data_IF_523141261447
#
_entry.id   IF_523141261447
#
_cell.length_a   1.000
_cell.length_b   1.000
_cell.length_c   1.000
_cell.angle_alpha   90.00
_cell.angle_beta   90.00
_cell.angle_gamma   90.00
#
_symmetry.space_group_name_H-M   'P 1'
#
loop_
_entity.id
_entity.type
_entity.pdbx_description
1 polymer ?
#
# COMPACT_ATOMS: atom_id res chain seq x y z
N UNK A 1 -1.71 28.27 4.64
CA UNK A 1 -0.12 27.24 3.97
C UNK A 1 -0.01 27.76 2.72
N UNK A 2 0.27 28.59 2.06
CA UNK A 2 0.13 29.12 0.94
C UNK A 2 1.72 28.57 0.16
N UNK A 3 1.04 27.16 -0.41
CA UNK A 3 2.38 26.66 -1.07
C UNK A 3 2.78 27.41 -2.55
N UNK A 4 3.98 27.84 -1.99
CA UNK A 4 4.83 28.94 -3.45
C UNK A 4 4.93 27.72 -4.45
N UNK A 5 4.28 28.33 -5.78
CA UNK A 5 4.16 27.72 -6.87
C UNK A 5 5.36 28.23 -7.39
N UNK A 6 6.60 27.53 -6.87
CA UNK A 6 8.02 27.05 -7.43
C UNK A 6 8.44 25.83 -8.22
N UNK A 7 8.06 25.96 -9.75
CA UNK A 7 9.01 24.36 -10.47
C UNK A 7 9.76 24.03 -9.84
N UNK A 8 9.57 22.96 -9.35
CA UNK A 8 10.89 22.32 -8.69
C UNK A 8 11.32 21.60 -9.90
N UNK A 9 12.62 21.81 -10.43
CA UNK A 9 13.67 21.07 -11.73
C UNK A 9 14.41 19.93 -10.56
N UNK A 10 13.78 18.50 -11.27
CA UNK A 10 14.79 17.62 -10.51
C UNK A 10 15.73 17.09 -11.31
N UNK A 11 17.01 17.06 -10.87
CA UNK A 11 18.09 17.00 -11.80
C UNK A 11 18.38 14.93 -11.48
N UNK A 12 19.61 14.71 -12.31
CA UNK A 12 19.68 13.34 -12.40
C UNK A 12 20.23 12.94 -11.16
N UNK A 13 20.83 13.51 -10.27
CA UNK A 13 21.04 12.35 -8.92
C UNK A 13 19.29 12.32 -7.78
N UNK A 14 18.62 13.76 -8.19
CA UNK A 14 16.95 13.35 -7.31
C UNK A 14 17.15 12.28 -8.12
N UNK A 15 16.38 12.03 -8.97
CA UNK A 15 15.89 10.79 -9.85
C UNK A 15 16.12 9.68 -9.30
N UNK A 16 17.78 9.61 -9.48
CA UNK A 16 18.34 8.25 -9.11
C UNK A 16 18.06 7.76 -7.11
N UNK A 17 17.92 8.83 -6.40
CA UNK A 17 17.85 9.27 -5.15
C UNK A 17 16.30 8.72 -4.80
N UNK A 18 15.59 8.89 -5.66
CA UNK A 18 13.83 8.93 -6.00
C UNK A 18 13.86 6.94 -6.51
N UNK A 19 14.37 6.88 -7.30
CA UNK A 19 14.47 5.47 -7.64
C UNK A 19 14.92 4.47 -6.35
N UNK A 20 16.14 4.83 -6.22
CA UNK A 20 16.73 4.22 -4.67
C UNK A 20 15.61 3.79 -4.07
N UNK A 21 14.91 5.06 -3.27
CA UNK A 21 13.85 4.76 -2.30
C UNK A 21 12.52 4.49 -2.51
N UNK A 22 12.34 4.56 -3.59
CA UNK A 22 10.73 3.61 -4.54
C UNK A 22 11.09 1.93 -4.36
N UNK A 23 12.31 1.53 -4.17
CA UNK A 23 13.07 0.87 -4.52
C UNK A 23 13.04 -0.25 -2.92
N UNK A 24 13.57 0.29 -2.35
CA UNK A 24 13.79 0.50 -0.71
C UNK A 24 13.92 1.42 -0.06
N UNK A 25 12.61 2.27 0.54
CA UNK A 25 12.56 3.34 0.76
C UNK A 25 12.76 3.78 2.35
N UNK A 26 13.49 2.38 2.99
CA UNK A 26 14.70 2.25 4.47
C UNK A 26 16.30 2.35 3.71
N UNK A 27 16.30 2.22 2.43
CA UNK A 27 17.99 2.68 2.34
C UNK A 27 18.30 3.78 3.37
N UNK A 28 19.72 3.57 3.42
CA UNK A 28 20.07 4.55 4.53
C UNK A 28 20.60 5.85 3.09
N UNK A 29 20.73 6.74 4.05
CA UNK A 29 21.53 7.99 3.37
C UNK A 29 23.12 7.92 2.95
N UNK A 30 23.46 7.19 3.90
CA UNK A 30 25.17 6.99 3.56
C UNK A 30 25.00 6.17 2.39
N UNK A 31 24.42 4.65 2.31
CA UNK A 31 24.66 4.37 1.23
C UNK A 31 24.32 4.76 -0.45
N UNK A 32 23.01 5.26 -0.51
CA UNK A 32 22.62 6.19 -1.25
C UNK A 32 24.02 7.31 -1.99
N UNK A 33 24.42 7.78 -1.11
CA UNK A 33 25.55 8.81 -0.72
C UNK A 33 26.65 8.34 -1.61
N UNK A 34 27.18 7.50 -1.44
CA UNK A 34 28.37 6.58 -2.22
C UNK A 34 27.59 5.80 -3.27
N UNK A 35 26.55 5.30 -3.42
CA UNK A 35 26.44 5.28 -5.12
C UNK A 35 26.02 6.47 -5.86
N UNK A 36 25.61 7.58 -5.55
CA UNK A 36 25.38 8.89 -6.37
C UNK A 36 26.86 10.02 -6.23
N UNK A 37 27.76 9.78 -5.70
CA UNK A 37 28.86 10.30 -5.14
C UNK A 37 28.20 11.70 -4.71
N UNK A 38 28.08 11.70 -3.09
CA UNK A 38 27.01 12.50 -2.29
C UNK A 38 27.57 12.38 -0.90
N UNK A 39 27.84 13.00 -0.04
CA UNK A 39 27.74 12.90 1.68
C UNK A 39 26.35 12.57 1.58
N UNK A 40 26.29 12.00 2.94
CA UNK A 40 24.58 11.39 3.27
C UNK A 40 23.80 12.43 3.74
N UNK A 41 24.80 13.97 4.35
CA UNK A 41 24.17 15.07 4.55
C UNK A 41 23.55 15.63 3.43
N UNK A 42 24.25 15.60 2.08
CA UNK A 42 23.75 16.32 1.19
C UNK A 42 22.42 15.30 0.49
N UNK A 43 22.51 14.09 0.78
CA UNK A 43 21.36 13.02 0.17
C UNK A 43 20.58 13.14 1.02
N UNK A 44 20.27 13.76 2.35
CA UNK A 44 19.21 14.06 3.18
C UNK A 44 18.24 15.35 3.28
N UNK A 45 19.31 16.46 2.54
CA UNK A 45 18.88 17.84 2.51
C UNK A 45 18.37 17.83 1.02
N UNK A 46 17.95 17.00 0.06
CA UNK A 46 18.08 16.78 -1.10
C UNK A 46 16.46 15.75 -0.72
N UNK A 47 16.15 14.69 -0.15
CA UNK A 47 15.37 13.95 0.39
C UNK A 47 14.71 15.19 1.15
N UNK A 48 14.60 15.65 2.11
CA UNK A 48 14.27 16.81 2.81
C UNK A 48 13.42 17.91 2.13
N UNK A 49 13.81 18.38 1.19
CA UNK A 49 13.88 19.57 -0.10
C UNK A 49 12.47 18.64 -0.68
N UNK A 50 12.56 17.60 -1.67
CA UNK A 50 11.52 16.50 -1.96
C UNK A 50 10.10 16.45 -0.83
N UNK A 51 10.64 16.49 0.06
CA UNK A 51 9.22 16.18 0.87
C UNK A 51 8.58 17.31 1.26
N UNK A 52 9.80 18.48 1.54
CA UNK A 52 8.85 19.96 1.57
C UNK A 52 8.10 20.45 0.43
N UNK A 53 8.70 19.86 -0.98
CA UNK A 53 7.96 20.31 -2.12
C UNK A 53 7.30 18.77 -2.22
N UNK A 54 6.31 18.65 -1.64
CA UNK A 54 5.50 17.23 -2.21
C UNK A 54 5.51 16.51 -3.40
N UNK A 55 6.99 16.80 -3.77
CA UNK A 55 7.78 15.35 -4.45
C UNK A 55 8.05 13.96 -4.08
N UNK A 56 7.79 14.01 -2.98
CA UNK A 56 7.79 12.86 -1.78
C UNK A 56 6.89 12.92 -0.93
N UNK A 57 5.60 12.46 -0.95
CA UNK A 57 4.25 13.00 0.27
C UNK A 57 4.15 12.14 1.08
N UNK A 58 4.63 10.47 0.82
CA UNK A 58 5.00 9.83 2.41
C UNK A 58 5.71 8.33 1.86
N UNK A 59 6.46 7.70 2.80
CA UNK A 59 7.07 6.63 2.78
C UNK A 59 6.27 5.68 3.04
N UNK A 60 6.05 4.54 2.53
CA UNK A 60 4.70 3.65 2.64
C UNK A 60 5.33 2.12 2.71
N UNK A 61 4.59 1.16 4.08
CA UNK A 61 4.98 -0.28 3.70
C UNK A 61 3.60 -0.62 2.77
N UNK A 62 4.24 -1.04 1.69
CA UNK A 62 3.58 -2.24 1.03
C UNK A 62 3.08 -4.23 1.41
N UNK A 63 2.01 -3.98 1.54
CA UNK A 63 1.85 -5.37 2.16
C UNK A 63 1.19 -6.20 1.53
N UNK A 64 1.73 -7.19 0.53
CA UNK A 64 0.42 -8.34 -0.76
C UNK A 64 -0.04 -9.07 0.51
N UNK A 65 -1.35 -8.51 0.24
CA UNK A 65 -2.77 -9.22 1.24
C UNK A 65 -2.18 -10.81 0.59
N UNK A 66 -2.05 -11.23 -0.50
CA UNK A 66 -1.64 -12.85 -0.25
C UNK A 66 -0.94 -13.46 0.60
N UNK A 67 -0.07 -12.63 0.82
CA UNK A 67 0.93 -13.54 2.14
C UNK A 67 -0.09 -13.55 2.97
N UNK A 68 -1.24 -12.83 2.80
CA UNK A 68 -2.14 -13.65 4.56
C UNK A 68 -3.72 -14.15 3.61
N UNK A 69 -2.98 -14.70 3.06
CA UNK A 69 -4.24 -15.96 2.14
C UNK A 69 -5.73 -15.26 1.36
N UNK A 70 -5.09 -14.04 1.74
CA UNK A 70 -6.23 -13.02 0.52
C UNK A 70 -5.77 -13.14 -1.08
N UNK A 71 -7.19 -13.16 -1.74
CA UNK A 71 -7.59 -12.82 -3.25
C UNK A 71 -7.73 -11.50 -3.07
N UNK A 72 -7.35 -10.82 -4.05
CA UNK A 72 -7.74 -9.59 -4.48
C UNK A 72 -8.07 -9.59 -5.78
N UNK A 73 -9.98 -9.58 -5.72
CA UNK A 73 -11.18 -9.50 -6.41
C UNK A 73 -11.36 -8.35 -6.64
N UNK A 74 -11.00 -7.88 -8.38
CA UNK A 74 -11.83 -6.13 -8.69
C UNK A 74 -12.92 -6.68 -9.30
N UNK A 75 -13.90 -5.52 -8.86
CA UNK A 75 -15.37 -6.00 -9.63
C UNK A 75 -15.73 -4.77 -10.56
N UNK A 76 -16.12 -4.21 -10.91
CA UNK A 76 -16.33 -3.14 -12.00
C UNK A 76 -18.06 -3.26 -12.22
N UNK A 77 -18.43 -1.94 -11.45
CA UNK A 77 -19.80 -2.10 -11.02
C UNK A 77 -20.52 -0.84 -11.99
N UNK A 78 -21.17 -0.70 -12.70
CA UNK A 78 -22.68 0.14 -12.87
C UNK A 78 -23.64 0.48 -12.06
N UNK A 79 -23.71 1.65 -12.01
CA UNK A 79 -24.80 2.00 -10.98
C UNK A 79 -25.82 2.56 -11.87
N UNK A 80 -27.56 2.15 -11.32
CA UNK A 80 -28.59 2.65 -12.52
C UNK A 80 -29.87 2.73 -11.10
N UNK A 81 -30.67 3.38 -11.77
CA UNK A 81 -31.78 3.39 -10.92
C UNK A 81 -32.06 3.74 -9.52
N UNK A 82 -30.71 5.10 -9.56
CA UNK A 82 -30.54 6.25 -8.57
C UNK A 82 -29.57 5.63 -7.02
N UNK A 83 -28.75 4.24 -7.39
CA UNK A 83 -28.17 3.94 -6.52
C UNK A 83 -26.60 4.85 -6.72
N UNK A 84 -26.16 4.91 -5.07
CA UNK A 84 -25.34 6.33 -5.67
C UNK A 84 -24.52 5.15 -5.22
N UNK A 85 -22.85 5.83 -4.78
CA UNK A 85 -21.40 6.08 -4.42
C UNK A 85 -21.55 4.64 -3.62
N UNK A 86 -22.25 4.88 -2.11
CA UNK A 86 -21.54 4.91 -0.92
C UNK A 86 -23.30 3.81 -0.16
N UNK A 87 -24.20 3.50 -1.42
CA UNK A 87 -25.24 2.51 -1.66
C UNK A 87 -24.24 1.32 -1.90
N UNK A 88 -23.15 1.81 -2.78
CA UNK A 88 -22.36 0.31 -3.51
C UNK A 88 -21.66 -0.05 -2.13
N UNK A 89 -20.98 0.97 -2.02
CA UNK A 89 -19.42 0.56 -1.10
C UNK A 89 -20.37 0.11 0.52
N UNK A 90 -21.45 0.30 0.54
CA UNK A 90 -22.00 -0.38 1.92
C UNK A 90 -22.49 -1.73 1.30
N UNK A 91 -22.76 -2.16 0.52
CA UNK A 91 -23.10 -3.56 0.15
C UNK A 91 -22.05 -4.47 -0.50
N UNK A 92 -20.81 -3.50 -0.62
CA UNK A 92 -19.92 -4.46 -1.40
C UNK A 92 -18.53 -4.94 -0.25
N UNK A 93 -19.12 -3.99 1.08
CA UNK A 93 -18.39 -4.22 2.43
C UNK A 93 -19.21 -5.78 2.91
N UNK A 94 -20.07 -5.95 2.89
CA UNK A 94 -20.67 -7.07 3.00
C UNK A 94 -19.84 -8.47 2.87
N UNK A 95 -19.69 -8.14 1.37
CA UNK A 95 -18.83 -9.19 0.88
C UNK A 95 -17.30 -9.69 1.27
N UNK A 96 -16.57 -8.50 1.43
CA UNK A 96 -15.07 -8.78 1.78
C UNK A 96 -14.78 -7.22 1.90
N UNK A 97 -13.39 -6.95 2.19
CA UNK A 97 -12.72 -5.64 2.77
C UNK A 97 -12.66 -5.02 1.71
N UNK A 98 -12.47 -3.74 1.29
CA UNK A 98 -12.16 -2.78 0.59
C UNK A 98 -10.85 -2.38 0.60
N UNK A 99 -9.78 -2.68 -0.19
CA UNK A 99 -8.75 -2.68 -0.26
C UNK A 99 -8.46 -1.01 -1.47
N UNK A 100 -9.66 -1.36 -2.36
CA UNK A 100 -9.46 0.16 -3.01
C UNK A 100 -10.63 0.44 -3.78
N UNK A 101 -11.20 1.48 -3.81
CA UNK A 101 -12.76 1.65 -4.46
C UNK A 101 -12.75 3.03 -5.51
N UNK A 102 -12.89 3.22 -6.67
CA UNK A 102 -12.91 4.35 -7.59
C UNK A 102 -14.14 4.50 -8.39
N UNK A 103 -14.37 5.79 -7.93
CA UNK A 103 -15.78 6.08 -8.81
C UNK A 103 -15.43 7.02 -9.86
N UNK A 104 -15.89 7.00 -10.66
CA UNK A 104 -15.97 7.51 -12.19
C UNK A 104 -17.10 8.57 -12.64
N UNK A 105 -16.82 9.41 -12.89
CA UNK A 105 -17.98 10.19 -13.62
C UNK A 105 -18.42 9.23 -15.26
N UNK A 106 -19.76 9.21 -14.83
CA UNK A 106 -20.85 8.24 -15.62
C UNK A 106 -21.52 7.06 -15.11
N UNK A 107 -21.17 7.15 -14.02
CA UNK A 107 -22.18 5.78 -12.78
C UNK A 107 -21.48 4.78 -13.36
N UNK A 108 -20.08 4.85 -13.29
CA UNK A 108 -19.06 3.31 -12.40
C UNK A 108 -18.03 3.72 -11.89
N UNK A 109 -18.44 2.13 -11.37
CA UNK A 109 -17.19 2.18 -10.03
C UNK A 109 -16.44 0.61 -9.83
N UNK A 110 -15.09 0.96 -9.91
CA UNK A 110 -14.43 -0.08 -9.71
C UNK A 110 -14.27 -0.55 -8.08
N UNK A 111 -14.34 -1.55 -7.43
CA UNK A 111 -14.14 -1.83 -6.11
C UNK A 111 -13.23 -3.19 -6.43
N UNK A 112 -11.80 -3.37 -5.25
CA UNK A 112 -10.87 -3.94 -5.29
C UNK A 112 -10.92 -4.69 -3.66
N UNK A 113 -11.88 -5.99 -3.61
CA UNK A 113 -12.16 -6.85 -2.70
C UNK A 113 -10.68 -7.76 -2.22
N UNK A 114 -10.66 -8.11 -0.82
CA UNK A 114 -10.14 -8.74 0.15
C UNK A 114 -10.67 -9.70 0.26
N UNK A 115 -10.68 -10.99 -0.35
CA UNK A 115 -11.66 -12.02 0.00
C UNK A 115 -10.73 -13.50 0.29
N UNK A 116 -10.84 -14.01 1.30
CA UNK A 116 -10.24 -15.38 1.73
C UNK A 116 -11.18 -16.64 0.70
N UNK A 117 -12.61 -16.59 0.77
CA UNK A 117 -13.32 -17.27 0.10
C UNK A 117 -13.30 -18.10 -1.32
N UNK A 118 -13.64 -19.07 -1.48
CA UNK A 118 -13.24 -19.63 -3.18
C UNK A 118 -14.56 -18.30 -3.40
N UNK A 119 -13.59 -18.28 -5.05
CA UNK A 119 -14.71 -17.10 -5.88
C UNK A 119 -15.56 -18.17 -6.50
N UNK A 120 -16.65 -19.20 -6.07
CA UNK A 120 -17.37 -20.09 -6.87
C UNK A 120 -18.61 -19.13 -7.41
N UNK A 121 -19.54 -19.72 -8.10
CA UNK A 121 -20.96 -19.57 -8.54
C UNK A 121 -21.62 -18.60 -7.44
N UNK A 122 -21.68 -19.35 -6.45
CA UNK A 122 -22.98 -18.72 -5.39
C UNK A 122 -21.93 -17.09 -5.00
N UNK A 123 -20.67 -17.61 -4.92
CA UNK A 123 -20.07 -16.04 -4.99
C UNK A 123 -20.33 -14.69 -5.29
N UNK A 124 -20.64 -15.20 -7.28
CA UNK A 124 -20.79 -14.64 -7.91
C UNK A 124 -22.37 -14.00 -7.93
N UNK A 125 -23.51 -15.17 -7.76
CA UNK A 125 -24.44 -14.86 -7.71
C UNK A 125 -24.92 -13.90 -6.30
N UNK A 126 -24.20 -14.11 -5.27
CA UNK A 126 -24.50 -13.05 -3.81
C UNK A 126 -24.13 -11.73 -4.20
N UNK A 127 -22.89 -11.34 -4.62
CA UNK A 127 -22.04 -10.18 -5.47
C UNK A 127 -23.51 -9.49 -6.45
N UNK A 128 -24.18 -10.29 -7.67
CA UNK A 128 -24.95 -9.69 -8.44
C UNK A 128 -26.07 -9.43 -7.86
N UNK A 129 -26.56 -10.45 -6.40
CA UNK A 129 -28.10 -9.88 -5.98
C UNK A 129 -27.69 -8.74 -4.92
N UNK A 130 -26.71 -8.77 -4.34
CA UNK A 130 -26.79 -7.84 -3.25
C UNK A 130 -26.62 -6.79 -3.92
N UNK A 131 -25.50 -6.35 -5.08
CA UNK A 131 -25.97 -4.94 -6.08
C UNK A 131 -26.42 -4.54 -6.42
N UNK A 132 -27.61 -5.19 -6.92
CA UNK A 132 -29.61 -5.04 -7.07
C UNK A 132 -29.84 -3.61 -6.48
N UNK A 133 -30.07 -2.39 -7.64
CA UNK A 133 -30.57 -2.68 -9.00
C UNK A 133 -28.87 -2.10 -9.94
N UNK A 134 -27.89 -2.07 -9.19
CA UNK A 134 -26.30 -2.09 -10.02
C UNK A 134 -26.32 -3.26 -10.62
N UNK A 135 -25.55 -3.10 -11.60
CA UNK A 135 -25.10 -3.89 -12.78
C UNK A 135 -23.54 -4.63 -12.45
N UNK A 136 -23.63 -5.81 -12.17
CA UNK A 136 -21.80 -6.15 -12.10
C UNK A 136 -21.51 -6.17 -13.50
N UNK A 137 -20.52 -5.59 -14.14
CA UNK A 137 -20.30 -5.50 -15.85
C UNK A 137 -19.18 -6.57 -15.55
N UNK A 138 -18.06 -6.62 -14.76
CA UNK A 138 -17.18 -7.45 -14.74
C UNK A 138 -16.42 -8.24 -13.76
N UNK A 139 -15.79 -8.85 -13.46
CA UNK A 139 -15.22 -9.98 -12.19
C UNK A 139 -13.82 -10.17 -12.50
N UNK A 140 -12.46 -9.31 -11.86
CA UNK A 140 -10.90 -10.19 -12.23
C UNK A 140 -10.55 -10.34 -10.97
N UNK A 141 -10.01 -11.64 -11.15
CA UNK A 141 -8.80 -11.73 -9.53
C UNK A 141 -7.48 -11.72 -10.38
N UNK A 142 -6.74 -10.55 -9.33
CA UNK A 142 -5.34 -10.54 -9.35
C UNK A 142 -4.31 -11.54 -9.08
N UNK A 143 -4.41 -12.91 -9.68
CA UNK A 143 -3.44 -13.56 -9.74
C UNK A 143 -2.02 -12.77 -8.45
N UNK A 144 -1.66 -13.60 -7.58
CA UNK A 144 -0.52 -13.44 -6.84
C UNK A 144 0.39 -14.52 -6.84
N UNK A 145 1.49 -14.68 -7.24
CA UNK A 145 2.48 -15.43 -7.00
C UNK A 145 2.97 -15.91 -6.01
N UNK A 146 2.73 -15.39 -4.91
CA UNK A 146 3.27 -15.80 -3.47
C UNK A 146 1.71 -16.65 -2.88
N UNK A 147 2.93 -17.43 -2.19
CA UNK A 147 2.09 -18.72 -1.27
C UNK A 147 2.23 -17.76 -0.15
N UNK A 148 0.79 -17.93 0.65
CA UNK A 148 0.80 -17.55 1.74
C UNK A 148 1.78 -17.63 3.26
N UNK A 149 2.54 -16.78 3.40
CA UNK A 149 3.51 -17.05 4.49
C UNK A 149 2.73 -17.41 5.84
N UNK A 150 3.54 -17.93 6.85
CA UNK A 150 3.22 -17.86 8.39
C UNK A 150 4.12 -17.16 8.94
N UNK A 151 2.84 -16.07 9.41
CA UNK A 151 3.78 -14.73 10.16
C UNK A 151 3.56 -15.07 11.26
N UNK A 152 4.54 -15.07 12.23
CA UNK A 152 4.87 -15.27 13.77
C UNK A 152 3.61 -13.81 14.17
N UNK A 153 3.22 -14.24 15.55
CA UNK A 153 2.87 -12.77 16.69
C UNK A 153 3.80 -11.60 16.22
N UNK A 154 4.87 -12.04 16.42
CA UNK A 154 6.00 -10.96 16.69
C UNK A 154 5.81 -10.27 14.92
N UNK A 155 5.72 -11.05 14.02
CA UNK A 155 5.59 -10.27 12.50
C UNK A 155 4.98 -9.49 12.35
N UNK A 156 3.89 -9.95 12.68
CA UNK A 156 2.33 -8.94 12.88
C UNK A 156 1.89 -7.85 13.41
N UNK A 157 2.80 -7.88 14.88
CA UNK A 157 3.21 -6.54 15.22
C UNK A 157 4.03 -5.33 14.74
N UNK A 158 4.80 -6.16 14.33
CA UNK A 158 6.15 -5.50 13.24
C UNK A 158 5.36 -4.64 12.38
N UNK A 159 4.55 -5.44 11.87
CA UNK A 159 3.75 -4.70 10.00
C UNK A 159 2.98 -3.78 10.56
N UNK A 160 1.76 -4.08 12.12
CA UNK A 160 1.08 -2.89 12.74
C UNK A 160 2.13 -2.04 12.53
N UNK A 161 3.02 -2.45 13.63
CA UNK A 161 3.84 -0.74 13.59
C UNK A 161 3.87 -0.10 12.65
N UNK A 162 4.73 -0.83 11.55
CA UNK A 162 4.87 -0.10 10.46
C UNK A 162 4.07 0.67 9.51
N UNK A 163 2.84 0.23 9.94
CA UNK A 163 1.47 0.61 8.77
C UNK A 163 0.93 1.90 9.68
N UNK A 164 1.26 1.70 11.14
CA UNK A 164 0.79 3.10 11.48
C UNK A 164 1.54 3.72 11.63
N UNK A 165 3.14 3.92 11.69
CA UNK A 165 4.04 4.84 12.17
C UNK A 165 5.23 5.22 11.02
N UNK A 166 4.86 4.36 9.86
CA UNK A 166 5.19 4.62 8.48
C UNK A 166 6.64 3.39 8.27
N UNK A 167 6.98 3.95 6.84
CA UNK A 167 7.94 2.53 6.23
C UNK A 167 9.42 2.66 7.19
N UNK A 168 9.68 4.27 7.27
CA UNK A 168 10.90 4.26 7.77
C UNK A 168 11.23 4.86 9.60
N UNK A 169 9.81 3.60 10.78
CA UNK A 169 9.81 3.96 11.69
C UNK A 169 11.40 3.20 12.05
N UNK A 170 11.83 3.51 13.07
CA UNK A 170 13.55 3.43 13.97
C UNK A 170 13.13 2.61 14.16
N UNK A 171 14.57 1.61 14.18
CA UNK A 171 14.10 0.03 14.82
C UNK A 171 14.33 -0.12 16.16
N UNK A 172 14.38 1.09 16.85
CA UNK A 172 14.62 1.13 18.58
C UNK A 172 12.79 1.28 18.59
N UNK A 173 12.41 2.34 18.12
CA UNK A 173 10.86 2.12 18.25
C UNK A 173 9.73 1.21 18.08
N UNK A 174 10.43 0.22 16.81
CA UNK A 174 9.49 -0.91 16.48
C UNK A 174 9.52 -2.00 17.39
N UNK A 175 11.30 -2.10 17.98
CA UNK A 175 11.78 -2.77 19.01
C UNK A 175 10.93 -2.31 20.30
N UNK A 176 10.64 -0.71 20.85
CA UNK A 176 9.88 -0.77 22.18
C UNK A 176 8.52 -1.05 21.93
N UNK A 177 7.87 -0.72 20.88
CA UNK A 177 6.65 -1.22 20.31
C UNK A 177 5.97 -2.97 20.31
N UNK A 178 6.88 -3.78 19.77
CA UNK A 178 6.55 -5.01 20.02
C UNK A 178 7.19 -5.76 21.15
N UNK A 179 7.90 -4.92 21.97
CA UNK A 179 8.88 -5.41 23.71
C UNK A 179 9.98 -6.64 22.82
N UNK A 180 10.55 -6.56 22.22
CA UNK A 180 11.53 -7.17 21.61
C UNK A 180 13.15 -6.29 21.03
N UNK A 181 14.13 -7.27 20.99
CA UNK A 181 15.35 -6.44 20.83
C UNK A 181 15.55 -5.97 19.64
N UNK A 182 16.60 -4.33 19.64
CA UNK A 182 16.57 -3.92 18.12
C UNK A 182 17.43 -5.01 16.58
N UNK A 183 17.87 -6.00 17.03
CA UNK A 183 18.70 -6.99 16.65
C UNK A 183 17.40 -7.96 16.31
N UNK A 184 16.47 -8.50 17.04
CA UNK A 184 15.37 -9.35 16.45
C UNK A 184 14.40 -8.40 15.50
N UNK A 185 14.03 -6.97 15.75
CA UNK A 185 13.41 -7.02 14.81
C UNK A 185 13.91 -6.33 13.11
N UNK A 186 15.39 -6.27 13.31
CA UNK A 186 15.77 -6.07 11.74
C UNK A 186 15.56 -7.67 11.30
N UNK A 187 16.22 -8.44 12.10
CA UNK A 187 16.20 -9.57 11.59
C UNK A 187 15.03 -10.27 10.76
N UNK A 188 14.03 -9.75 11.96
CA UNK A 188 11.97 -9.86 11.56
C UNK A 188 12.25 -9.21 9.82
N UNK A 189 12.20 -7.93 10.04
CA UNK A 189 12.12 -7.10 8.92
C UNK A 189 12.40 -8.10 7.69
N UNK A 190 14.06 -8.08 7.62
CA UNK A 190 14.65 -8.79 6.46
C UNK A 190 14.24 -9.84 6.22
N UNK A 191 13.45 -10.95 7.24
CA UNK A 191 12.64 -11.88 6.49
C UNK A 191 11.50 -11.90 6.13
N UNK A 192 10.96 -10.91 6.79
CA UNK A 192 9.50 -10.28 5.79
C UNK A 192 9.18 -10.37 4.74
N UNK A 193 10.19 -10.05 3.60
CA UNK A 193 9.97 -9.69 2.21
C UNK A 193 9.53 -8.48 2.02
N UNK A 194 8.94 -7.94 2.71
CA UNK A 194 8.14 -6.34 2.77
C UNK A 194 8.36 -5.71 1.77
N UNK A 195 7.98 -4.81 0.73
CA UNK A 195 8.31 -4.18 -0.56
C UNK A 195 8.02 -2.44 0.77
N UNK A 196 9.04 -1.79 1.09
CA UNK A 196 8.65 -0.74 1.71
C UNK A 196 9.23 0.27 0.24
N UNK A 197 8.66 1.36 -0.03
CA UNK A 197 8.36 2.24 -1.39
C UNK A 197 7.93 3.86 -0.56
#
# INVERSE_FOLDING_TARGET
MTVEKGTIVLDKTDLIILSTLAKNSRSSFNSIGSEVGLTSKSVKARVKKMIHRRVIEKFVVRVNPAAFGFKVVIVLVRTSNGINKDDIIKRIKQLGDIAYYVYHMGGTCVAALLIKKPLDDLFVRTLNHRLMPATVVSIFVLESRIEPVVLSETDLRIIKCLLLNGARTEMADIAKEVGISEKTALDALLGLRIQTS
#
